data_IF_052054900872
#
_entry.id   IF_052054900872
#
_cell.length_a   1.000
_cell.length_b   1.000
_cell.length_c   1.000
_cell.angle_alpha   90.00
_cell.angle_beta   90.00
_cell.angle_gamma   90.00
#
_symmetry.space_group_name_H-M   'P 1'
#
loop_
_entity.id
_entity.type
_entity.pdbx_description
1 polymer ?
#
# COMPACT_ATOMS: atom_id res chain seq x y z
N UNK A 1 -15.85 -2.01 -17.49
CA UNK A 1 -15.39 -2.83 -17.14
C UNK A 1 -14.97 -2.92 -15.38
N UNK A 2 -14.87 -1.64 -14.98
CA UNK A 2 -15.16 -1.17 -14.01
C UNK A 2 -15.79 -0.63 -13.66
N UNK A 3 -16.05 0.32 -14.44
CA UNK A 3 -17.11 1.33 -13.72
C UNK A 3 -18.22 1.55 -14.63
N UNK A 4 -19.25 2.15 -14.80
CA UNK A 4 -19.71 3.07 -16.12
C UNK A 4 -19.09 4.10 -16.74
N UNK A 5 -18.70 5.02 -15.69
CA UNK A 5 -17.76 6.08 -15.96
C UNK A 5 -16.66 6.08 -16.24
N UNK A 6 -16.01 5.13 -16.04
CA UNK A 6 -14.41 4.77 -16.85
C UNK A 6 -14.51 5.34 -17.78
N UNK A 7 -13.22 5.59 -18.82
CA UNK A 7 -13.10 6.23 -19.96
C UNK A 7 -12.09 5.41 -20.38
N UNK A 8 -12.37 4.66 -22.06
CA UNK A 8 -11.35 3.95 -23.05
C UNK A 8 -10.54 5.27 -23.74
N UNK A 9 -8.74 5.13 -23.43
CA UNK A 9 -8.18 5.87 -24.26
C UNK A 9 -7.16 4.67 -25.41
N UNK A 10 -7.65 5.05 -26.08
CA UNK A 10 -6.85 3.48 -27.73
C UNK A 10 -5.55 4.65 -27.40
N UNK A 11 -4.80 3.56 -27.55
CA UNK A 11 -3.50 3.32 -28.04
C UNK A 11 -3.19 4.63 -28.90
N UNK A 12 -1.58 5.26 -29.17
CA UNK A 12 -1.49 6.18 -30.20
C UNK A 12 -0.25 5.23 -31.16
N UNK A 13 -0.04 6.25 -32.34
CA UNK A 13 0.40 5.28 -33.13
C UNK A 13 1.87 5.03 -32.85
N UNK A 14 2.30 6.06 -32.02
CA UNK A 14 3.80 6.24 -31.12
C UNK A 14 3.56 5.45 -29.96
N UNK A 15 2.62 4.82 -29.27
CA UNK A 15 2.83 4.35 -28.32
C UNK A 15 2.66 5.16 -27.01
N UNK A 16 2.82 6.78 -27.46
CA UNK A 16 2.71 7.76 -26.27
C UNK A 16 1.57 7.37 -25.03
N UNK A 17 1.84 7.73 -23.80
CA UNK A 17 0.50 7.48 -22.87
C UNK A 17 -0.79 8.48 -23.35
N UNK A 18 -1.76 8.59 -23.80
CA UNK A 18 -2.54 9.31 -24.47
C UNK A 18 -3.19 10.41 -24.40
N UNK A 19 -3.25 12.07 -24.53
CA UNK A 19 -4.26 13.24 -23.73
C UNK A 19 -5.28 12.73 -23.55
N UNK A 20 -5.53 13.29 -22.21
CA UNK A 20 -6.67 13.22 -21.08
C UNK A 20 -6.28 11.71 -20.39
N UNK A 21 -5.54 11.55 -20.22
CA UNK A 21 -4.96 10.57 -18.80
C UNK A 21 -4.22 11.18 -18.70
N UNK A 22 -3.79 11.27 -16.74
CA UNK A 22 -3.55 11.62 -15.94
C UNK A 22 -3.25 13.52 -16.29
N UNK A 23 -2.79 14.29 -15.24
CA UNK A 23 -2.06 15.97 -15.40
C UNK A 23 -1.06 15.97 -15.39
N UNK A 24 -0.37 16.64 -15.58
CA UNK A 24 1.20 17.64 -15.56
C UNK A 24 1.82 16.71 -14.16
N UNK A 25 1.22 16.98 -13.17
CA UNK A 25 1.73 16.72 -12.26
C UNK A 25 2.45 15.16 -11.73
N UNK A 26 1.32 14.61 -12.03
CA UNK A 26 0.86 12.76 -12.44
C UNK A 26 2.16 12.25 -13.34
N UNK A 27 2.08 13.16 -14.51
CA UNK A 27 3.03 12.40 -15.20
C UNK A 27 4.48 12.74 -14.89
N UNK A 28 4.99 13.77 -14.55
CA UNK A 28 6.32 14.16 -13.90
C UNK A 28 6.54 12.87 -12.70
N UNK A 29 5.77 12.27 -11.93
CA UNK A 29 5.88 11.56 -11.08
C UNK A 29 5.88 10.20 -11.39
N UNK A 30 5.06 10.02 -11.97
CA UNK A 30 4.98 8.97 -12.57
C UNK A 30 6.07 8.05 -13.77
N UNK A 31 6.63 9.39 -14.42
CA UNK A 31 7.31 9.15 -15.78
C UNK A 31 8.16 9.97 -16.04
N UNK A 32 8.90 10.44 -15.11
CA UNK A 32 10.12 11.56 -14.93
C UNK A 32 10.95 11.60 -15.96
N UNK A 33 11.07 10.55 -16.61
CA UNK A 33 12.40 9.93 -17.81
C UNK A 33 11.57 10.10 -19.21
N UNK A 34 10.09 10.40 -19.36
CA UNK A 34 9.57 10.19 -20.59
C UNK A 34 9.38 8.94 -21.17
N UNK A 35 9.53 7.90 -20.46
CA UNK A 35 9.87 6.57 -20.93
C UNK A 35 8.51 5.81 -20.75
N UNK A 36 7.64 6.14 -20.22
CA UNK A 36 6.23 5.64 -20.31
C UNK A 36 5.45 5.31 -21.42
N UNK A 37 5.28 4.14 -21.96
CA UNK A 37 4.19 3.98 -23.17
C UNK A 37 2.63 3.41 -22.70
N UNK A 38 1.99 3.61 -23.63
CA UNK A 38 0.64 2.74 -23.52
C UNK A 38 0.48 2.21 -23.42
N UNK A 39 1.15 1.32 -24.21
CA UNK A 39 1.18 -0.35 -24.24
C UNK A 39 1.28 -0.79 -22.65
N UNK A 40 2.39 -0.66 -21.84
CA UNK A 40 2.25 -0.47 -20.52
C UNK A 40 1.31 -0.46 -19.59
N UNK A 41 0.24 0.31 -19.92
CA UNK A 41 -0.77 0.83 -18.93
C UNK A 41 -2.49 -0.29 -18.96
N UNK A 42 -2.34 -0.83 -19.91
CA UNK A 42 -3.26 -1.82 -20.22
C UNK A 42 -3.91 -2.47 -18.83
N UNK A 43 -4.81 -2.63 -18.36
CA UNK A 43 -5.59 -3.41 -17.20
C UNK A 43 -5.27 -4.63 -17.09
N UNK A 44 -4.87 -5.20 -16.46
CA UNK A 44 -4.88 -6.60 -16.09
C UNK A 44 -6.30 -7.48 -16.08
N UNK A 45 -7.16 -6.76 -15.54
CA UNK A 45 -8.40 -7.27 -15.49
C UNK A 45 -9.09 -7.73 -17.22
N UNK A 46 -8.64 -6.59 -17.94
CA UNK A 46 -9.39 -6.52 -19.15
C UNK A 46 -8.38 -7.19 -20.21
N UNK A 47 -7.22 -7.00 -20.12
CA UNK A 47 -6.05 -7.41 -20.71
C UNK A 47 -6.00 -6.96 -22.55
N UNK A 48 -7.58 -5.75 -22.85
CA UNK A 48 -7.89 -5.76 -23.89
C UNK A 48 -7.42 -4.48 -24.42
N UNK A 49 -5.97 -4.54 -25.05
CA UNK A 49 -4.80 -3.83 -25.85
C UNK A 49 -5.65 -2.70 -27.00
N UNK A 50 -6.48 -3.74 -28.17
CA UNK A 50 -7.45 -3.19 -28.68
C UNK A 50 -8.61 -2.48 -28.43
N UNK A 51 -8.74 -1.85 -27.75
CA UNK A 51 -9.90 -1.09 -26.45
C UNK A 51 -9.10 0.15 -25.91
N UNK A 52 -7.48 -0.06 -25.45
CA UNK A 52 -6.89 0.94 -25.15
C UNK A 52 -6.63 1.22 -23.68
N UNK A 53 -6.42 2.16 -22.94
CA UNK A 53 -6.29 2.13 -21.52
C UNK A 53 -7.50 2.41 -20.86
N UNK A 54 -7.38 1.77 -19.76
CA UNK A 54 -9.05 1.83 -18.80
C UNK A 54 -8.48 3.23 -17.62
N UNK A 55 -8.52 3.95 -17.88
CA UNK A 55 -8.42 5.62 -16.99
C UNK A 55 -10.03 5.89 -15.92
N UNK A 56 -9.57 5.45 -14.21
CA UNK A 56 -10.84 6.07 -13.68
C UNK A 56 -10.79 7.66 -13.40
N UNK A 57 -11.65 8.00 -12.92
CA UNK A 57 -11.86 9.57 -12.76
C UNK A 57 -11.75 9.55 -11.33
N UNK A 58 -11.09 10.36 -10.75
CA UNK A 58 -10.89 11.26 -9.89
C UNK A 58 -11.52 12.16 -9.62
N UNK A 59 -11.54 13.41 -8.65
CA UNK A 59 -11.52 14.45 -8.59
C UNK A 59 -10.57 15.04 -7.85
N UNK A 60 -9.63 15.87 -8.31
CA UNK A 60 -8.64 16.28 -8.27
C UNK A 60 -9.18 17.38 -7.02
N UNK A 61 -8.83 17.68 -5.64
CA UNK A 61 -9.20 18.30 -4.66
C UNK A 61 -8.72 19.94 -4.94
N UNK A 62 -7.90 20.13 -5.38
CA UNK A 62 -7.54 21.45 -5.36
C UNK A 62 -8.41 22.67 -6.53
N UNK A 63 -8.26 22.21 -7.48
CA UNK A 63 -9.63 23.13 -8.53
C UNK A 63 -11.10 22.12 -8.63
N UNK A 64 -11.16 20.57 -7.92
CA UNK A 64 -12.37 19.80 -8.17
C UNK A 64 -12.80 19.29 -9.95
N UNK A 65 -11.63 19.35 -10.43
CA UNK A 65 -11.41 18.93 -11.93
C UNK A 65 -11.26 17.22 -12.03
N UNK A 66 -12.09 16.57 -13.02
CA UNK A 66 -11.90 15.50 -13.10
C UNK A 66 -10.42 14.87 -13.88
N UNK A 67 -9.84 13.66 -13.20
CA UNK A 67 -8.52 13.52 -13.84
C UNK A 67 -8.76 12.03 -13.77
N UNK A 68 -8.32 11.48 -14.92
CA UNK A 68 -8.52 10.05 -15.37
C UNK A 68 -7.14 9.27 -15.24
N UNK A 69 -6.85 8.57 -14.06
CA UNK A 69 -5.87 7.65 -13.57
C UNK A 69 -6.24 6.69 -14.45
N UNK A 70 -5.18 5.79 -14.63
CA UNK A 70 -5.24 4.34 -15.83
C UNK A 70 -5.32 3.47 -14.27
N UNK A 71 -6.28 2.67 -14.64
CA UNK A 71 -6.32 1.19 -13.60
C UNK A 71 -5.53 0.73 -13.89
N UNK A 72 -4.65 0.39 -14.42
CA UNK A 72 -2.82 -0.45 -14.53
C UNK A 72 -1.94 0.46 -13.19
N UNK A 73 -1.75 1.95 -13.15
CA UNK A 73 -0.94 2.56 -12.61
C UNK A 73 -1.48 2.51 -10.92
N UNK A 74 -3.06 2.56 -11.15
CA UNK A 74 -3.73 2.58 -9.32
C UNK A 74 -3.76 1.01 -8.75
N UNK A 75 -3.84 -0.20 -9.56
CA UNK A 75 -3.46 -1.69 -9.27
C UNK A 75 -1.94 -2.02 -9.02
N UNK A 76 -1.29 -1.14 -9.50
CA UNK A 76 0.45 -1.46 -9.20
C UNK A 76 0.91 -0.73 -8.14
N UNK A 77 0.54 0.60 -7.96
CA UNK A 77 1.36 1.20 -6.99
C UNK A 77 0.26 2.06 -6.01
N UNK A 78 -0.79 1.71 -5.85
CA UNK A 78 -1.48 2.22 -4.62
C UNK A 78 -2.49 0.82 -4.15
N UNK A 79 -2.48 -0.27 -4.36
CA UNK A 79 -3.23 -1.25 -4.00
C UNK A 79 -4.43 -1.29 -3.40
N UNK A 80 -4.55 -1.56 -1.87
CA UNK A 80 -5.62 -1.38 -0.85
C UNK A 80 -4.99 0.33 -0.52
N UNK A 81 -4.45 0.57 -0.47
CA UNK A 81 -3.86 1.76 0.31
C UNK A 81 -5.41 2.93 0.10
N UNK A 82 -5.13 3.43 1.00
CA UNK A 82 -6.09 5.25 1.10
C UNK A 82 -7.54 4.74 0.71
N UNK A 83 -8.31 3.32 0.65
CA UNK A 83 -9.28 2.90 0.38
C UNK A 83 -10.19 2.76 1.96
N UNK A 84 -11.67 3.84 1.40
CA UNK A 84 -12.30 3.43 3.10
C UNK A 84 -13.47 3.34 2.56
N UNK A 85 -14.73 2.82 3.33
CA UNK A 85 -16.07 3.05 3.46
C UNK A 85 -16.90 3.91 4.81
N UNK A 86 -17.89 4.73 4.81
CA UNK A 86 -18.32 5.07 5.78
C UNK A 86 -19.79 5.01 6.15
N UNK A 87 -20.29 5.23 7.26
CA UNK A 87 -21.63 5.53 7.36
C UNK A 87 -22.27 7.13 6.50
N UNK A 88 -20.70 7.99 6.70
CA UNK A 88 -21.22 9.41 5.74
C UNK A 88 -19.99 9.40 5.18
N UNK A 89 -20.08 10.52 3.89
CA UNK A 89 -18.88 10.50 2.73
C UNK A 89 -17.86 11.39 3.49
N UNK A 90 -18.01 12.52 4.50
CA UNK A 90 -16.31 12.69 5.09
C UNK A 90 -16.09 12.11 6.01
N UNK A 91 -16.96 10.76 7.13
CA UNK A 91 -16.58 9.61 8.02
C UNK A 91 -15.49 8.98 6.82
N UNK A 92 -16.02 8.50 5.57
CA UNK A 92 -14.80 7.95 5.33
C UNK A 92 -14.15 8.23 4.46
N UNK A 93 -13.81 9.49 3.69
CA UNK A 93 -12.74 10.43 3.43
C UNK A 93 -11.67 10.91 4.57
N UNK A 94 -12.03 11.06 5.37
CA UNK A 94 -11.37 10.79 6.96
C UNK A 94 -10.52 9.67 7.52
N UNK A 95 -11.51 8.54 7.02
CA UNK A 95 -10.52 7.39 7.16
C UNK A 95 -9.69 7.36 6.59
N UNK A 96 -9.91 7.61 4.83
CA UNK A 96 -9.24 7.18 4.10
C UNK A 96 -7.78 8.30 3.96
N UNK A 97 -8.03 9.10 4.39
CA UNK A 97 -7.08 10.34 4.69
C UNK A 97 -6.15 9.87 5.97
N UNK A 98 -6.95 9.71 6.88
CA UNK A 98 -5.94 8.69 7.73
C UNK A 98 -5.07 8.00 7.71
N UNK A 99 -5.49 6.57 6.64
CA UNK A 99 -5.03 5.70 6.52
C UNK A 99 -3.77 5.64 5.52
N UNK A 100 -3.82 6.74 4.59
CA UNK A 100 -2.78 7.19 3.83
C UNK A 100 -1.64 8.04 4.75
N UNK A 101 -1.93 8.99 6.03
CA UNK A 101 -0.97 9.33 6.81
C UNK A 101 -0.31 7.86 7.49
N UNK A 102 -1.04 7.17 7.87
CA UNK A 102 -0.63 5.91 8.74
C UNK A 102 0.46 5.24 7.71
N UNK A 103 0.12 5.42 6.70
CA UNK A 103 1.59 3.84 5.70
C UNK A 103 2.60 4.94 5.04
N UNK A 104 2.25 6.12 5.36
CA UNK A 104 3.09 7.11 4.30
C UNK A 104 4.16 7.60 5.74
N UNK A 105 3.85 7.26 7.07
CA UNK A 105 4.49 7.78 8.43
C UNK A 105 4.87 6.54 8.88
N UNK A 106 4.44 5.61 9.10
CA UNK A 106 5.13 3.68 9.15
C UNK A 106 6.17 3.97 8.35
N UNK A 107 6.07 4.07 7.02
CA UNK A 107 7.09 4.06 6.12
C UNK A 107 8.41 5.05 6.04
N UNK A 108 8.71 5.99 6.83
CA UNK A 108 9.06 7.29 7.11
C UNK A 108 9.70 6.56 8.33
N UNK A 109 8.89 6.25 9.31
CA UNK A 109 9.12 6.16 10.76
C UNK A 109 10.72 4.76 10.86
N UNK A 110 9.70 4.11 9.91
CA UNK A 110 11.06 2.52 9.94
C UNK A 110 11.92 2.61 8.50
N UNK A 111 12.19 3.69 7.70
CA UNK A 111 13.14 3.70 6.45
C UNK A 111 14.01 4.59 7.25
N UNK A 112 13.65 5.88 7.74
CA UNK A 112 14.14 6.71 8.24
C UNK A 112 15.10 6.83 10.13
N UNK A 113 14.86 5.09 10.25
CA UNK A 113 15.27 4.23 11.88
C UNK A 113 14.73 5.35 12.88
N UNK A 114 13.91 5.83 12.50
CA UNK A 114 13.67 7.14 13.52
C UNK A 114 13.14 6.44 15.19
N UNK A 115 13.82 7.20 16.10
CA UNK A 115 13.56 6.91 17.44
C UNK A 115 12.39 7.64 17.63
N UNK A 116 11.12 6.97 18.03
CA UNK A 116 10.17 7.52 18.68
C UNK A 116 9.76 8.33 19.94
N UNK A 117 9.09 8.71 20.47
CA UNK A 117 9.24 9.46 22.46
C UNK A 117 7.81 8.40 22.52
N UNK A 118 8.01 7.79 23.80
CA UNK A 118 6.57 7.25 24.48
C UNK A 118 5.63 8.02 25.10
N UNK A 119 4.66 7.50 25.10
CA UNK A 119 3.62 8.49 25.24
C UNK A 119 3.28 8.52 26.78
N UNK A 120 3.24 9.09 27.60
CA UNK A 120 3.45 9.46 29.15
C UNK A 120 2.35 8.73 29.71
N UNK A 121 2.41 8.28 30.70
CA UNK A 121 1.32 7.62 31.67
C UNK A 121 0.11 8.20 31.93
N UNK A 122 0.37 9.55 31.95
CA UNK A 122 -0.53 10.24 32.63
C UNK A 122 -2.08 10.31 31.28
N UNK A 123 -1.22 11.00 30.05
CA UNK A 123 -1.99 10.77 28.57
C UNK A 123 -2.77 9.49 28.61
N UNK A 124 -1.90 8.42 28.25
CA UNK A 124 -2.41 6.61 28.56
C UNK A 124 -3.66 6.53 29.46
N UNK A 125 -3.41 7.40 30.33
CA UNK A 125 -4.59 6.94 31.83
C UNK A 125 -5.66 7.42 31.14
N UNK A 126 -6.04 8.74 30.17
CA UNK A 126 -7.27 9.09 29.81
C UNK A 126 -8.15 7.47 28.70
N UNK A 127 -7.28 6.81 28.54
CA UNK A 127 -7.72 5.24 27.97
C UNK A 127 -7.76 4.18 28.49
N UNK A 128 -8.40 3.92 28.94
CA UNK A 128 -8.62 2.79 30.64
C UNK A 128 -8.31 1.46 29.86
N UNK A 129 -9.15 1.55 28.47
CA UNK A 129 -9.88 -0.02 28.03
C UNK A 129 -8.53 -0.27 27.25
N UNK A 130 -7.70 0.74 26.27
CA UNK A 130 -6.36 0.56 25.95
C UNK A 130 -5.46 0.16 26.97
N UNK A 131 -5.37 0.90 28.23
CA UNK A 131 -4.35 0.22 29.24
C UNK A 131 -4.23 -1.07 29.59
N UNK A 132 -6.01 -1.58 29.91
CA UNK A 132 -6.40 -2.65 29.59
C UNK A 132 -6.01 -3.94 29.81
N UNK A 133 -5.82 -3.59 27.76
CA UNK A 133 -5.19 -4.65 27.00
C UNK A 133 -4.13 -4.53 26.80
N UNK A 134 -3.21 -3.68 26.86
CA UNK A 134 -1.43 -3.41 27.28
C UNK A 134 -1.12 -4.37 28.37
N UNK A 135 -1.57 -3.67 29.74
CA UNK A 135 -1.34 -4.58 30.69
C UNK A 135 -1.85 -6.05 30.60
N UNK A 136 -3.11 -6.63 29.92
CA UNK A 136 -3.07 -8.09 29.81
C UNK A 136 -1.94 -8.59 28.30
N UNK A 137 -1.80 -8.17 27.73
CA UNK A 137 -0.54 -8.81 26.94
C UNK A 137 0.91 -8.53 27.94
N UNK A 138 1.06 -7.66 28.21
CA UNK A 138 2.65 -7.78 29.59
C UNK A 138 2.38 -8.52 30.04
N UNK A 139 1.13 -8.70 31.15
CA UNK A 139 0.61 -9.89 31.96
C UNK A 139 0.76 -11.45 31.54
N UNK A 140 0.62 -11.41 29.89
CA UNK A 140 1.05 -12.84 29.36
C UNK A 140 2.90 -12.33 28.74
N UNK A 141 3.79 -11.75 29.21
CA UNK A 141 4.72 -11.82 29.00
C UNK A 141 5.11 -10.89 27.29
N UNK A 142 4.15 -10.33 26.85
CA UNK A 142 4.96 -9.32 25.92
C UNK A 142 4.86 -8.10 26.57
N UNK A 143 6.10 -7.30 26.23
CA UNK A 143 6.35 -6.20 26.44
C UNK A 143 5.69 -5.22 25.37
N UNK A 144 5.40 -4.30 26.10
CA UNK A 144 4.62 -3.37 24.89
C UNK A 144 5.13 -1.97 25.08
N UNK A 145 5.60 -0.72 24.17
CA UNK A 145 5.83 0.26 23.64
C UNK A 145 5.14 0.92 22.99
N UNK A 146 4.37 1.92 23.76
CA UNK A 146 3.31 2.81 23.13
C UNK A 146 3.78 4.32 22.47
N UNK A 147 4.16 4.73 21.26
CA UNK A 147 4.69 6.06 21.00
C UNK A 147 4.27 6.96 20.18
N UNK A 148 3.98 7.77 20.36
CA UNK A 148 3.71 9.42 19.60
C UNK A 148 4.49 9.29 17.86
N UNK A 149 3.88 8.33 17.03
CA UNK A 149 4.42 8.60 15.69
C UNK A 149 4.03 9.81 14.94
N UNK A 150 3.22 10.85 15.70
CA UNK A 150 3.15 12.62 14.86
C UNK A 150 4.62 13.08 14.45
N UNK A 151 5.72 13.06 14.51
CA UNK A 151 6.61 13.71 14.20
C UNK A 151 6.43 14.67 14.82
N UNK A 152 6.38 15.30 15.86
CA UNK A 152 6.41 16.53 16.50
C UNK A 152 5.38 17.03 16.41
N UNK A 153 4.02 16.20 16.41
CA UNK A 153 2.58 17.15 16.12
C UNK A 153 2.50 17.44 14.73
N UNK A 154 2.78 16.74 13.73
CA UNK A 154 3.09 17.05 12.37
C UNK A 154 1.67 16.51 11.81
N UNK A 155 1.51 14.86 12.19
CA UNK A 155 0.70 14.04 11.66
C UNK A 155 -0.29 13.15 12.85
N UNK A 156 -1.42 12.25 12.27
CA UNK A 156 -2.03 11.87 13.58
C UNK A 156 -1.87 10.68 13.25
N UNK A 157 -0.69 10.43 13.73
CA UNK A 157 -0.23 8.69 13.78
C UNK A 157 0.69 8.07 15.11
N UNK A 158 -0.05 7.27 15.45
CA UNK A 158 0.28 6.12 16.79
C UNK A 158 1.52 5.07 16.15
N UNK A 159 2.28 4.85 16.99
CA UNK A 159 2.93 3.40 16.85
C UNK A 159 2.81 2.83 17.73
N UNK A 160 2.56 1.37 17.99
CA UNK A 160 2.43 0.39 19.45
C UNK A 160 3.41 -0.66 19.08
N UNK A 161 4.25 -1.20 19.66
CA UNK A 161 5.46 -2.33 19.15
C UNK A 161 5.37 -3.10 20.67
N UNK A 162 5.10 -4.33 19.87
CA UNK A 162 5.29 -5.70 20.95
C UNK A 162 6.68 -6.68 20.80
N UNK A 163 7.18 -6.74 21.96
CA UNK A 163 8.26 -7.84 22.34
C UNK A 163 7.75 -9.17 22.46
N UNK A 164 8.37 -10.05 22.07
CA UNK A 164 8.16 -11.24 21.99
C UNK A 164 9.77 -11.67 22.42
N UNK A 165 9.91 -11.89 24.10
CA UNK A 165 10.98 -12.27 24.92
C UNK A 165 11.33 -13.96 24.24
N UNK A 166 10.40 -14.76 23.62
CA UNK A 166 10.55 -15.92 23.48
C UNK A 166 11.15 -16.48 22.55
N UNK A 167 11.45 -15.40 21.72
CA UNK A 167 12.19 -15.50 19.81
C UNK A 167 13.14 -14.46 19.65
N UNK A 168 12.50 -13.61 20.40
CA UNK A 168 13.82 -12.03 20.45
C UNK A 168 13.16 -11.25 19.43
N UNK A 169 11.94 -11.39 18.77
CA UNK A 169 11.28 -10.70 17.84
C UNK A 169 10.39 -9.53 18.47
N UNK A 170 10.30 -8.43 17.45
CA UNK A 170 9.21 -7.09 17.54
C UNK A 170 8.71 -7.52 16.63
N UNK A 171 7.45 -6.55 16.63
CA UNK A 171 6.23 -6.64 16.20
C UNK A 171 5.77 -4.73 15.84
N UNK A 172 5.96 -4.00 14.81
CA UNK A 172 5.28 -2.55 14.94
C UNK A 172 3.96 -2.70 14.35
N UNK A 173 2.89 -2.15 14.67
CA UNK A 173 1.94 -1.59 14.82
C UNK A 173 1.58 -0.04 14.32
N UNK A 174 1.26 0.54 13.39
CA UNK A 174 0.66 1.75 13.06
C UNK A 174 -0.86 1.99 13.10
N UNK A 175 -1.26 2.90 13.08
CA UNK A 175 -3.00 3.32 13.17
C UNK A 175 -2.83 5.13 13.45
N UNK A 176 -3.64 5.60 12.17
CA UNK A 176 -3.75 7.19 12.53
C UNK A 176 -5.27 8.00 12.70
N UNK A 177 -5.51 8.26 13.15
CA UNK A 177 -7.05 9.31 13.23
C UNK A 177 -7.00 10.45 13.85
N UNK A 178 -7.45 11.34 13.78
CA UNK A 178 -7.39 12.98 13.98
C UNK A 178 -7.81 13.19 15.84
N UNK A 179 -8.48 12.12 16.31
CA UNK A 179 -8.54 11.86 17.38
C UNK A 179 -7.21 10.89 17.73
N UNK A 180 -6.34 11.47 18.91
CA UNK A 180 -5.34 11.02 19.36
C UNK A 180 -6.13 9.22 19.98
N UNK A 181 -7.10 9.10 20.67
CA UNK A 181 -7.63 7.96 21.42
C UNK A 181 -7.49 6.95 20.52
N UNK A 182 -8.56 7.37 19.30
CA UNK A 182 -8.67 6.82 17.98
C UNK A 182 -8.07 6.16 17.60
N UNK A 183 -6.63 6.61 17.49
CA UNK A 183 -5.57 6.43 16.63
C UNK A 183 -4.80 5.50 17.80
N UNK A 184 -4.64 5.60 18.65
CA UNK A 184 -4.03 4.78 19.93
C UNK A 184 -4.83 3.17 19.90
N UNK A 185 -6.48 3.70 19.83
CA UNK A 185 -7.26 2.19 19.96
C UNK A 185 -6.90 1.39 18.68
N UNK A 186 -6.64 2.07 17.47
CA UNK A 186 -6.75 1.54 15.79
C UNK A 186 -5.55 0.70 16.31
N UNK A 187 -4.40 1.27 17.11
CA UNK A 187 -3.03 0.85 16.48
C UNK A 187 -3.22 -0.50 17.45
N UNK A 188 -3.44 -0.23 18.57
CA UNK A 188 -3.53 -1.54 19.42
C UNK A 188 -4.82 -2.76 18.78
N UNK A 189 -5.69 -2.40 18.72
CA UNK A 189 -6.41 -3.30 17.74
C UNK A 189 -5.97 -4.28 16.82
N UNK A 190 -5.38 -3.45 16.02
CA UNK A 190 -4.61 -4.08 14.70
C UNK A 190 -3.68 -4.92 14.89
N UNK A 191 -2.31 -4.88 15.67
CA UNK A 191 -2.29 -5.70 16.17
C UNK A 191 -1.96 -6.89 16.56
N UNK A 192 -3.55 -7.36 17.22
CA UNK A 192 -4.02 -8.35 17.27
C UNK A 192 -5.49 -8.69 16.57
N UNK A 193 -5.66 -7.83 15.29
CA UNK A 193 -6.65 -8.14 14.16
C UNK A 193 -6.30 -10.12 12.98
N UNK A 194 -6.40 -10.62 13.54
CA UNK A 194 -6.63 -12.21 13.44
C UNK A 194 -5.54 -12.78 13.65
N UNK A 195 -5.01 -12.85 15.19
CA UNK A 195 -4.05 -13.34 15.44
C UNK A 195 -4.56 -13.54 17.36
N UNK A 196 -3.99 -14.60 17.59
CA UNK A 196 -4.23 -15.15 19.19
C UNK A 196 -2.91 -14.81 19.52
N UNK A 197 -2.58 -15.09 20.96
CA UNK A 197 -1.51 -15.03 21.81
C UNK A 197 -0.42 -15.51 21.12
N UNK A 198 -0.92 -16.78 20.66
CA UNK A 198 0.11 -17.78 19.88
C UNK A 198 0.93 -18.20 18.53
N UNK A 199 0.08 -16.70 17.64
CA UNK A 199 0.31 -16.76 16.46
C UNK A 199 1.35 -15.22 16.37
N UNK A 200 1.83 -14.96 17.45
CA UNK A 200 2.81 -14.29 17.56
C UNK A 200 4.17 -14.61 17.47
N UNK A 201 4.77 -15.32 16.96
CA UNK A 201 5.95 -16.05 16.92
C UNK A 201 6.50 -15.61 15.54
N UNK A 202 5.71 -15.53 14.69
CA UNK A 202 5.80 -15.39 13.17
C UNK A 202 6.88 -14.06 12.70
N UNK A 203 7.06 -13.15 13.55
CA UNK A 203 8.05 -11.45 13.33
C UNK A 203 9.85 -11.74 13.18
N UNK A 204 9.82 -10.64 12.99
CA UNK A 204 11.88 -10.55 13.18
C UNK A 204 12.51 -10.14 13.88
N UNK A 205 13.24 -10.15 14.66
CA UNK A 205 14.42 -9.27 15.75
C UNK A 205 14.46 -8.08 14.74
N UNK A 206 14.54 -6.99 15.68
CA UNK A 206 15.13 -5.83 15.47
C UNK A 206 17.00 -5.93 14.81
N UNK A 207 17.14 -5.21 14.24
CA UNK A 207 18.46 -4.75 13.57
C UNK A 207 19.37 -3.51 13.96
N UNK A 208 20.80 -3.14 13.35
CA UNK A 208 21.38 -2.51 13.12
C UNK A 208 21.50 -2.43 11.93
N UNK A 209 21.08 -2.70 10.85
CA UNK A 209 21.58 -2.26 9.28
C UNK A 209 20.31 -1.25 8.46
N UNK A 210 20.63 -0.65 8.94
CA UNK A 210 20.02 0.71 8.33
C UNK A 210 19.31 0.72 6.94
N UNK A 211 20.38 -0.01 5.91
CA UNK A 211 20.32 -0.19 4.89
C UNK A 211 19.37 -1.21 4.54
N UNK A 212 19.22 -2.63 5.06
CA UNK A 212 18.15 -3.53 5.17
C UNK A 212 16.88 -2.93 5.36
N UNK A 213 16.71 -2.10 6.70
CA UNK A 213 15.71 -1.58 7.14
C UNK A 213 14.82 -0.38 6.03
N UNK A 214 15.85 0.19 5.07
CA UNK A 214 15.47 1.25 4.30
C UNK A 214 15.07 0.91 3.02
N UNK A 215 15.33 -0.51 2.63
CA UNK A 215 14.97 -1.23 1.32
C UNK A 215 13.15 -0.90 1.25
N UNK A 216 13.30 -0.63 -0.31
CA UNK A 216 11.65 -0.46 -0.22
C UNK A 216 10.84 -2.20 -0.20
N UNK A 217 11.27 -2.80 -0.89
CA UNK A 217 11.05 -4.27 -0.21
C UNK A 217 11.14 -5.08 1.09
N UNK A 218 11.16 -4.21 1.95
CA UNK A 218 11.11 -4.51 3.44
C UNK A 218 9.92 -3.64 4.05
N UNK A 219 9.55 -2.43 2.91
CA UNK A 219 8.37 -1.65 3.55
C UNK A 219 7.15 -2.41 2.71
N UNK A 220 7.59 -2.86 1.65
CA UNK A 220 6.45 -3.69 0.90
C UNK A 220 5.83 -4.65 1.60
N UNK A 221 7.21 -5.81 2.65
CA UNK A 221 6.79 -6.86 3.58
C UNK A 221 6.07 -6.37 4.46
N UNK A 222 6.47 -4.60 4.93
CA UNK A 222 5.52 -4.32 6.10
C UNK A 222 4.37 -3.77 6.06
N UNK A 223 3.77 -3.88 4.82
CA UNK A 223 2.28 -3.25 4.06
C UNK A 223 1.81 -4.73 4.01
N UNK A 224 2.44 -5.73 3.21
CA UNK A 224 2.12 -6.94 3.24
C UNK A 224 1.21 -7.98 4.65
N UNK A 225 2.47 -8.02 5.54
CA UNK A 225 1.97 -8.63 6.62
C UNK A 225 2.73 -8.18 7.84
N UNK A 226 3.25 -6.87 7.74
CA UNK A 226 4.22 -6.70 9.19
C UNK A 226 5.22 -7.46 9.93
N UNK A 227 5.67 -8.33 8.94
CA UNK A 227 7.25 -9.30 9.20
C UNK A 227 8.16 -8.79 8.64
N UNK A 228 8.26 -7.40 8.37
CA UNK A 228 9.31 -6.73 7.83
C UNK A 228 10.63 -6.55 9.22
N UNK A 229 11.63 -5.90 8.60
CA UNK A 229 12.65 -5.11 9.06
C UNK A 229 12.36 -3.93 10.31
N UNK A 230 12.91 -3.72 11.31
CA UNK A 230 12.81 -2.99 12.25
C UNK A 230 14.12 -2.60 12.67
N UNK A 231 14.52 -1.38 13.12
CA UNK A 231 15.49 -0.93 13.48
C UNK A 231 15.47 -0.83 15.22
N UNK A 232 17.06 -1.22 15.29
CA UNK A 232 17.02 -1.09 17.09
C UNK A 232 16.90 0.70 17.90
N UNK A 233 17.16 1.13 16.59
CA UNK A 233 17.07 2.81 17.23
C UNK A 233 15.61 3.42 16.98
N UNK A 234 14.60 2.86 16.61
CA UNK A 234 13.47 2.87 17.27
C UNK A 234 12.77 2.73 18.53
N UNK A 235 13.73 2.07 19.55
CA UNK A 235 13.45 1.69 20.98
C UNK A 235 14.98 2.69 21.64
N UNK A 236 15.54 3.64 21.69
CA UNK A 236 16.23 4.13 21.73
C UNK A 236 15.61 5.08 23.15
N UNK A 237 16.57 5.52 23.77
CA UNK A 237 16.06 6.27 25.76
C UNK A 237 15.76 7.27 24.97
N UNK A 238 16.63 8.08 24.16
CA UNK A 238 16.44 9.56 23.43
C UNK A 238 15.56 9.37 22.29
N UNK A 239 14.76 10.15 22.43
CA UNK A 239 13.71 10.42 21.18
C UNK A 239 14.14 11.45 20.15
N UNK A 240 14.05 11.50 19.09
CA UNK A 240 14.63 12.09 17.68
C UNK A 240 13.44 13.62 17.76
N UNK A 241 12.05 12.90 18.30
CA UNK A 241 10.93 14.34 18.29
C UNK A 241 10.31 14.24 19.58
N UNK A 242 9.66 15.62 20.44
CA UNK A 242 9.53 15.46 21.22
C UNK A 242 7.95 14.93 21.52
N UNK A 243 7.94 13.96 22.16
CA UNK A 243 5.78 13.49 22.62
C UNK A 243 5.27 15.05 22.60
N UNK A 244 4.71 15.04 21.28
CA UNK A 244 3.22 16.04 21.48
C UNK A 244 2.03 15.10 22.10
N UNK A 245 1.12 15.99 22.77
CA UNK A 245 -0.15 16.06 22.86
C UNK A 245 -1.40 16.41 21.85
N UNK A 246 -1.45 15.70 20.37
CA UNK A 246 -1.71 16.40 19.65
C UNK A 246 -3.35 16.17 19.52
N UNK A 247 -4.05 16.46 18.71
CA UNK A 247 -5.27 16.72 18.69
C UNK A 247 -6.02 17.34 17.15
N UNK A 248 -6.59 16.51 16.19
CA UNK A 248 -7.27 16.95 15.13
C UNK A 248 -8.48 16.70 14.86
N UNK A 249 -9.39 16.46 16.22
CA UNK A 249 -10.45 16.30 16.23
C UNK A 249 -11.31 17.43 16.31
N UNK A 250 -12.79 16.62 15.70
CA UNK A 250 -13.71 17.61 15.41
C UNK A 250 -15.09 17.39 14.75
N UNK A 251 -15.73 17.84 13.83
CA UNK A 251 -16.93 17.03 13.44
C UNK A 251 -15.99 16.67 12.15
N UNK A 252 -16.63 15.70 11.60
CA UNK A 252 -16.02 15.18 10.15
C UNK A 252 -15.50 15.90 9.08
N UNK A 253 -16.51 16.98 9.41
CA UNK A 253 -16.29 18.10 8.17
C UNK A 253 -15.31 18.74 8.76
N UNK A 254 -15.02 18.92 9.70
CA UNK A 254 -13.88 20.18 10.08
C UNK A 254 -12.51 19.26 10.59
N UNK A 255 -12.43 17.47 10.65
CA UNK A 255 -11.57 16.46 10.31
C UNK A 255 -11.00 16.48 8.81
N UNK A 256 -12.14 16.59 8.21
CA UNK A 256 -11.60 16.38 6.58
C UNK A 256 -10.60 17.51 6.33
N UNK A 257 -11.30 18.86 6.31
CA UNK A 257 -10.41 20.26 6.10
C UNK A 257 -8.87 20.40 6.87
N UNK A 258 -8.93 19.91 7.73
CA UNK A 258 -7.64 19.44 9.15
C UNK A 258 -6.75 18.74 8.01
N UNK A 259 -7.33 17.65 7.97
CA UNK A 259 -6.33 16.69 7.23
C UNK A 259 -5.74 17.13 5.84
N UNK A 260 -6.70 17.68 4.95
CA UNK A 260 -6.05 18.28 4.00
C UNK A 260 -5.41 19.33 3.93
N UNK A 261 -5.43 19.88 4.98
CA UNK A 261 -4.47 21.30 5.48
C UNK A 261 -3.26 20.90 5.48
N UNK A 262 -2.73 19.46 6.14
CA UNK A 262 -1.69 18.79 6.12
C UNK A 262 -1.09 18.69 4.66
N UNK A 263 -2.39 18.11 3.99
CA UNK A 263 -1.23 17.63 2.63
C UNK A 263 -1.24 18.94 2.03
N UNK A 264 -2.07 20.15 1.85
CA UNK A 264 -1.81 21.31 1.00
C UNK A 264 -0.56 21.93 1.60
N UNK A 265 -0.17 22.00 2.61
CA UNK A 265 1.34 22.22 3.50
C UNK A 265 1.94 21.42 3.12
N UNK A 266 2.10 20.57 2.77
CA UNK A 266 3.16 19.40 2.39
C UNK A 266 3.40 19.27 0.57
N UNK A 267 2.58 20.52 -0.35
CA UNK A 267 2.31 20.61 -1.45
C UNK A 267 2.00 19.28 -2.38
N UNK A 268 1.49 18.43 -1.59
CA UNK A 268 0.85 17.26 -1.84
C UNK A 268 -0.92 17.51 -2.50
N UNK A 269 -0.92 16.80 -4.09
CA UNK A 269 -2.18 16.91 -4.34
C UNK A 269 -2.98 16.03 -3.87
N UNK A 270 -4.67 15.53 -3.96
CA UNK A 270 -4.96 14.74 -3.19
C UNK A 270 -6.03 14.14 -4.75
N UNK A 271 -6.04 13.09 -4.86
CA UNK A 271 -7.34 12.81 -6.13
C UNK A 271 -8.58 11.75 -4.76
N UNK A 272 -9.39 12.24 -5.30
CA UNK A 272 -10.25 11.16 -4.49
C UNK A 272 -12.12 10.88 -5.86
N UNK A 273 -12.11 9.48 -5.91
CA UNK A 273 -12.87 8.83 -6.31
C UNK A 273 -14.14 8.49 -5.14
N UNK A 274 -15.33 8.74 -5.62
CA UNK A 274 -16.58 8.62 -4.93
C UNK A 274 -16.98 7.61 -5.44
N UNK A 275 -17.49 6.47 -4.56
CA UNK A 275 -18.27 5.65 -4.98
C UNK A 275 -19.40 4.88 -4.00
N UNK A 276 -21.17 5.44 -4.41
CA UNK A 276 -22.04 5.12 -3.66
C UNK A 276 -23.01 4.17 -4.45
N UNK A 277 -22.61 3.38 -5.12
CA UNK A 277 -23.58 2.06 -6.08
C UNK A 277 -24.07 0.94 -5.41
N UNK A 278 -23.37 0.54 -3.73
CA UNK A 278 -23.55 -0.57 -3.63
C UNK A 278 -24.07 -0.30 -2.12
N UNK A 279 -25.05 1.29 -2.20
CA UNK A 279 -25.82 1.59 -1.05
C UNK A 279 -25.38 2.13 0.49
N UNK A 280 -23.96 1.72 0.34
CA UNK A 280 -22.70 2.47 1.43
C UNK A 280 -22.36 3.78 0.65
N UNK A 281 -21.63 4.58 1.37
CA UNK A 281 -20.45 5.42 0.81
C UNK A 281 -19.24 4.47 0.56
N UNK A 282 -18.54 4.87 -0.32
CA UNK A 282 -16.60 4.62 -0.57
C UNK A 282 -16.24 5.25 -0.93
N UNK A 283 -14.80 5.35 -0.60
CA UNK A 283 -13.80 6.19 -1.38
C UNK A 283 -12.55 5.46 -1.75
N UNK A 284 -11.65 5.74 -2.80
CA UNK A 284 -10.28 5.08 -3.07
C UNK A 284 -9.47 6.98 -3.12
N UNK A 285 -8.92 7.36 -2.36
CA UNK A 285 -7.60 8.24 -2.40
C UNK A 285 -6.36 7.65 -2.59
N UNK A 286 -6.09 9.17 -3.60
CA UNK A 286 -4.29 8.98 -4.44
C UNK A 286 -4.07 10.31 -3.59
N UNK A 287 -2.50 10.31 -2.95
CA UNK A 287 -1.40 11.18 -2.70
C UNK A 287 -0.62 10.47 -3.42
N UNK A 288 -0.22 11.29 -5.15
CA UNK A 288 1.42 10.73 -5.04
C UNK A 288 2.47 11.01 -4.45
N UNK A 289 3.60 10.37 -4.03
CA UNK A 289 4.59 10.73 -3.21
C UNK A 289 3.81 10.46 -1.63
N UNK A 290 2.98 10.35 -1.42
CA UNK A 290 2.61 9.69 -0.07
C UNK A 290 1.82 8.54 0.26
N UNK A 291 0.75 8.48 -0.43
CA UNK A 291 -0.14 7.28 -0.38
C UNK A 291 0.31 5.91 -1.60
N UNK A 292 2.06 6.03 -2.17
CA UNK A 292 2.30 4.97 -2.92
C UNK A 292 2.34 3.91 -1.89
N UNK A 293 2.14 2.58 -2.45
CA UNK A 293 3.35 1.33 -1.67
C UNK A 293 4.58 1.04 -2.71
N UNK A 294 4.05 0.90 -3.58
CA UNK A 294 5.35 0.97 -4.52
C UNK A 294 5.63 2.03 -5.40
N UNK A 295 7.11 1.78 -5.56
CA UNK A 295 7.87 2.81 -6.58
C UNK A 295 7.07 2.41 -7.41
N UNK A 296 7.41 3.96 -8.70
CA UNK A 296 6.62 4.17 -9.91
C UNK A 296 7.41 3.18 -10.99
N UNK A 297 8.70 3.05 -10.90
CA UNK A 297 9.63 2.27 -11.25
C UNK A 297 8.91 0.48 -11.64
N UNK A 298 8.23 0.59 -10.26
CA UNK A 298 7.60 -0.90 -11.01
C UNK A 298 6.41 -1.13 -11.98
N UNK A 299 6.03 0.15 -12.75
CA UNK A 299 5.10 0.11 -13.72
C UNK A 299 6.35 -0.26 -14.97
N UNK A 300 7.44 -0.40 -14.83
CA UNK A 300 8.27 -1.10 -15.87
C UNK A 300 8.70 -2.54 -15.52
N UNK A 301 9.16 -2.69 -14.37
CA UNK A 301 10.07 -3.56 -13.57
C UNK A 301 9.25 -4.90 -13.04
N UNK A 302 7.80 -4.05 -12.58
CA UNK A 302 7.01 -5.63 -11.53
C UNK A 302 5.43 -5.28 -11.87
N UNK A 303 5.32 -4.61 -13.22
CA UNK A 303 3.91 -4.16 -13.46
C UNK A 303 3.03 -5.48 -13.62
N UNK A 304 1.82 -5.66 -13.43
CA UNK A 304 1.17 -7.12 -13.25
C UNK A 304 0.61 -7.34 -14.85
N UNK A 305 0.50 -6.35 -15.72
CA UNK A 305 0.22 -6.81 -16.66
C UNK A 305 1.17 -7.24 -17.89
N UNK A 306 2.82 -7.45 -17.51
CA UNK A 306 4.00 -7.45 -18.39
C UNK A 306 3.58 -8.99 -18.69
N UNK A 307 3.04 -9.89 -18.33
CA UNK A 307 2.76 -11.18 -19.32
C UNK A 307 1.66 -11.50 -19.38
N UNK A 308 0.51 -9.96 -20.33
CA UNK A 308 -0.27 -10.79 -20.82
C UNK A 308 -0.88 -10.90 -21.98
N UNK A 309 0.35 -10.30 -22.84
CA UNK A 309 0.43 -10.95 -24.01
C UNK A 309 1.10 -12.91 -24.26
N UNK A 310 1.52 -13.65 -23.24
CA UNK A 310 2.04 -14.21 -22.80
C UNK A 310 0.63 -15.62 -22.73
N UNK A 311 -0.33 -14.63 -22.26
CA UNK A 311 -1.46 -15.71 -21.69
C UNK A 311 -2.41 -16.23 -22.46
N UNK A 312 -2.48 -16.37 -23.91
CA UNK A 312 -2.77 -16.94 -24.74
C UNK A 312 -2.26 -18.23 -25.14
N UNK A 313 -1.14 -18.24 -25.55
CA UNK A 313 0.00 -18.86 -25.39
C UNK A 313 0.29 -19.70 -24.44
N UNK A 314 0.54 -19.26 -23.28
CA UNK A 314 0.30 -20.09 -21.91
C UNK A 314 -0.92 -21.00 -22.35
N UNK A 315 -2.00 -20.41 -21.90
CA UNK A 315 -2.92 -21.05 -21.70
C UNK A 315 -3.47 -22.43 -22.96
N UNK A 316 -3.07 -21.92 -24.01
CA UNK A 316 -2.94 -23.06 -24.91
C UNK A 316 -2.11 -24.32 -24.79
N UNK A 317 -1.02 -24.03 -24.07
CA UNK A 317 0.25 -25.11 -23.73
C UNK A 317 -0.98 -26.69 -23.68
N UNK A 318 -1.44 -26.90 -22.61
CA UNK A 318 -1.82 -28.56 -22.49
C UNK A 318 -2.97 -28.90 -23.34
N UNK A 319 -2.44 -29.53 -24.14
CA UNK A 319 -2.70 -30.49 -25.43
C UNK A 319 -2.03 -29.85 -26.31
N UNK A 320 -1.26 -29.13 -26.52
CA UNK A 320 -0.74 -28.37 -27.79
C UNK A 320 0.11 -29.44 -28.06
N UNK A 321 0.15 -29.48 -29.63
CA UNK A 321 1.05 -30.39 -30.37
C UNK A 321 2.40 -29.32 -31.74
N UNK A 322 3.01 -28.34 -30.91
CA UNK A 322 3.96 -27.64 -31.36
C UNK A 322 5.28 -28.54 -31.32
N UNK A 323 5.91 -28.26 -32.34
CA UNK A 323 7.07 -28.29 -32.79
C UNK A 323 8.30 -28.33 -31.39
N UNK A 324 9.18 -29.48 -31.36
CA UNK A 324 10.04 -29.70 -30.42
C UNK A 324 11.23 -28.08 -30.06
N UNK A 325 11.21 -27.11 -31.21
CA UNK A 325 11.67 -26.01 -30.99
C UNK A 325 10.84 -25.05 -30.82
N UNK A 326 9.75 -24.64 -31.44
CA UNK A 326 8.91 -24.13 -30.41
C UNK A 326 9.05 -23.97 -28.69
N UNK A 327 8.78 -25.38 -28.47
CA UNK A 327 8.92 -24.77 -26.82
C UNK A 327 10.03 -24.13 -26.45
N UNK A 328 11.38 -24.95 -27.23
CA UNK A 328 12.51 -24.03 -26.65
C UNK A 328 12.81 -22.65 -26.70
N UNK A 329 12.24 -22.25 -28.17
CA UNK A 329 11.69 -20.30 -28.07
C UNK A 329 11.27 -20.01 -27.33
N UNK A 330 10.33 -20.90 -26.58
CA UNK A 330 9.23 -20.02 -25.57
C UNK A 330 9.95 -19.70 -24.25
N UNK A 331 11.20 -20.93 -24.11
CA UNK A 331 11.51 -20.87 -22.83
C UNK A 331 12.83 -19.89 -23.03
N UNK A 332 13.19 -19.51 -24.31
CA UNK A 332 14.14 -18.55 -24.37
C UNK A 332 13.56 -16.79 -24.45
N UNK A 333 12.03 -17.01 -25.00
CA UNK A 333 11.79 -15.90 -24.92
C UNK A 333 11.13 -15.46 -22.91
N UNK A 334 10.71 -16.56 -22.55
CA UNK A 334 10.39 -16.08 -21.05
C UNK A 334 11.53 -15.76 -20.38
N UNK A 335 13.05 -16.10 -20.81
CA UNK A 335 14.49 -15.97 -19.92
C UNK A 335 14.75 -14.35 -20.57
N UNK A 336 14.54 -13.84 -22.13
CA UNK A 336 14.59 -12.71 -22.72
C UNK A 336 13.90 -11.49 -22.10
N UNK A 337 12.54 -11.58 -22.15
CA UNK A 337 11.83 -10.94 -21.75
C UNK A 337 11.69 -10.80 -19.75
N UNK A 338 12.70 -11.63 -19.30
CA UNK A 338 13.06 -11.61 -18.04
C UNK A 338 12.52 -11.82 -16.58
N UNK A 339 11.49 -12.84 -16.86
CA UNK A 339 10.38 -13.47 -15.61
C UNK A 339 11.49 -13.99 -14.22
N UNK A 340 10.78 -13.74 -13.26
CA UNK A 340 11.93 -14.24 -12.04
C UNK A 340 11.19 -16.06 -12.71
N UNK A 341 12.05 -17.46 -12.42
CA UNK A 341 12.01 -18.26 -12.50
C UNK A 341 10.70 -19.04 -11.16
N UNK A 342 10.73 -17.91 -10.23
CA UNK A 342 9.94 -17.75 -9.17
C UNK A 342 8.55 -17.14 -9.04
N UNK A 343 8.07 -16.66 -10.09
CA UNK A 343 6.92 -16.15 -10.48
C UNK A 343 5.97 -17.26 -10.71
N UNK A 344 4.40 -17.17 -9.76
CA UNK A 344 3.73 -17.94 -10.22
C UNK A 344 3.21 -17.66 -11.59
N UNK A 345 2.91 -18.30 -12.47
CA UNK A 345 2.18 -18.52 -13.69
C UNK A 345 0.78 -17.75 -12.92
N UNK A 346 0.46 -18.65 -12.33
CA UNK A 346 -1.78 -18.08 -11.97
C UNK A 346 -1.47 -16.12 -11.52
N UNK A 347 -0.26 -16.03 -10.82
CA UNK A 347 -0.56 -14.51 -10.30
C UNK A 347 0.08 -13.61 -12.07
N UNK A 348 1.14 -13.88 -12.49
CA UNK A 348 1.21 -13.33 -14.03
C UNK A 348 0.06 -13.16 -15.01
N UNK A 349 -0.13 -14.38 -14.84
CA UNK A 349 -1.54 -13.83 -15.95
C UNK A 349 -2.93 -13.60 -15.54
N UNK A 350 -2.78 -13.43 -14.02
CA UNK A 350 -4.39 -12.83 -13.36
C UNK A 350 -5.34 -14.04 -13.09
N UNK A 351 -5.02 -15.43 -13.88
CA UNK A 351 -5.90 -16.46 -14.13
C UNK A 351 -6.05 -17.52 -12.35
N UNK A 352 -7.07 -17.12 -11.91
CA UNK A 352 -7.28 -18.17 -11.00
C UNK A 352 -8.20 -19.18 -11.22
N UNK A 353 -7.38 -20.41 -12.13
CA UNK A 353 -8.32 -21.53 -12.58
C UNK A 353 -7.58 -22.72 -11.30
N UNK A 354 -9.11 -22.83 -10.88
CA UNK A 354 -9.72 -24.31 -9.56
C UNK A 354 -9.37 -25.22 -10.15
N UNK A 355 -9.30 -25.46 -11.42
CA UNK A 355 -9.11 -26.92 -11.97
C UNK A 355 -7.70 -27.60 -11.31
N UNK A 356 -6.87 -27.04 -10.04
CA UNK A 356 -4.96 -27.71 -9.75
C UNK A 356 -4.56 -27.67 -10.42
N UNK A 357 -4.67 -27.52 -12.28
CA UNK A 357 -3.55 -28.05 -12.77
C UNK A 357 -2.62 -26.87 -12.85
N UNK A 358 -2.73 -25.51 -12.51
CA UNK A 358 -1.88 -24.32 -12.47
C UNK A 358 -1.35 -23.70 -11.02
N UNK A 359 -1.74 -24.27 -9.61
CA UNK A 359 -1.66 -24.08 -8.52
C UNK A 359 -0.30 -23.82 -7.79
N UNK A 360 0.52 -24.73 -8.57
CA UNK A 360 2.03 -25.17 -7.89
C UNK A 360 3.22 -24.52 -9.48
N UNK A 361 2.81 -23.78 -10.25
CA UNK A 361 3.81 -24.10 -11.08
C UNK A 361 4.12 -22.69 -11.55
N UNK A 362 5.55 -22.55 -10.64
CA UNK A 362 6.54 -21.70 -11.26
C UNK A 362 6.98 -21.23 -12.60
N UNK A 363 7.69 -20.27 -13.19
CA UNK A 363 8.01 -19.91 -14.44
C UNK A 363 8.99 -20.96 -14.83
N UNK A 364 9.67 -22.17 -13.84
CA UNK A 364 10.87 -22.75 -13.82
C UNK A 364 10.48 -24.02 -13.17
N UNK A 365 10.23 -25.15 -13.17
CA UNK A 365 11.17 -26.10 -12.30
C UNK A 365 12.58 -26.50 -12.91
N UNK A 366 13.34 -26.68 -12.04
CA UNK A 366 14.32 -26.96 -11.71
C UNK A 366 14.62 -28.80 -11.33
N UNK A 367 15.21 -29.14 -11.94
CA UNK A 367 15.17 -30.42 -12.19
C UNK A 367 15.98 -30.45 -10.43
#
# INVERSE_FOLDING_TARGET
>A
MHYPNEKWFPLTENDDVPEGLLDARLRAFYDPENELTGSQLIDLQSGNEARGICGLPFTRQSDNQTVYIPMNIIGNLYVSNGMSAGNTRNEARVQGLSEVFERYVKNRIIAESISLPEIPAEVMARYPAVMESIATLEAEGFPIFAYDGSLGGKYPVICVVLFNPANGTCFASFGAHPDFGVALERTVTELLQGRGLKDLDVFTPPTFDDEEVAEHTNLETHFIDSSGLISWDLFKQDADYPFTDWSFSGTTEEEFATLMAIFAAEDKEVYIADYEHLGVYACRIIVPGMSDIYPAEDLWLANNNMGSHLRETLLSLPGSAWNKEDYLNLIEQLDEEGFDDFTRVRELLGSGDRSGQWLVYTARRRN
#
